data_IF_061880549160
#
_entry.id   IF_061880549160
#
_cell.length_a   1.000
_cell.length_b   1.000
_cell.length_c   1.000
_cell.angle_alpha   90.00
_cell.angle_beta   90.00
_cell.angle_gamma   90.00
#
_symmetry.space_group_name_H-M   'P 1'
#
loop_
_entity.id
_entity.type
_entity.pdbx_description
1 polymer ?
#
# COMPACT_ATOMS: atom_id res chain seq x y z
N UNK A 1 -23.93 16.41 -2.27
CA UNK A 1 -23.85 17.39 -3.25
C UNK A 1 -23.51 18.85 -2.41
N UNK A 2 -21.60 18.91 -2.25
CA UNK A 2 -21.36 20.54 -2.34
C UNK A 2 -20.42 21.01 -3.95
N UNK A 3 -21.69 21.75 -4.61
CA UNK A 3 -20.68 22.94 -5.23
C UNK A 3 -20.78 24.43 -4.00
N UNK A 4 -19.39 24.84 -4.09
CA UNK A 4 -19.59 25.81 -4.93
C UNK A 4 -17.56 26.73 -4.68
N UNK A 5 -17.10 26.51 -5.94
CA UNK A 5 -16.79 27.99 -6.11
C UNK A 5 -16.34 28.92 -5.70
N UNK A 6 -15.51 29.62 -5.60
CA UNK A 6 -14.42 30.89 -5.55
C UNK A 6 -13.56 31.11 -4.29
N UNK A 7 -12.23 31.37 -4.57
CA UNK A 7 -11.64 32.72 -4.13
C UNK A 7 -10.76 32.56 -2.95
N UNK A 8 -9.49 32.39 -2.98
CA UNK A 8 -8.68 33.09 -2.09
C UNK A 8 -9.55 33.87 -0.65
N UNK A 9 -8.90 32.63 0.43
CA UNK A 9 -8.18 33.46 1.89
C UNK A 9 -7.68 32.19 2.35
N UNK A 10 -6.66 32.24 3.12
CA UNK A 10 -6.16 31.22 4.41
C UNK A 10 -5.13 29.79 3.51
N UNK A 11 -4.00 29.94 3.63
CA UNK A 11 -2.76 29.31 4.32
C UNK A 11 -3.31 28.65 5.64
N UNK A 12 -3.34 27.22 5.45
CA UNK A 12 -3.36 26.33 6.37
C UNK A 12 -4.85 25.56 6.45
N UNK A 13 -4.42 24.26 5.26
CA UNK A 13 -5.36 23.11 5.85
C UNK A 13 -4.67 22.31 4.51
N UNK A 14 -3.39 21.93 4.89
CA UNK A 14 -3.20 20.12 4.70
C UNK A 14 -4.36 19.51 4.83
N UNK A 15 -4.83 19.34 3.79
CA UNK A 15 -6.08 17.98 3.86
C UNK A 15 -5.39 16.95 4.18
N UNK A 16 -5.60 16.32 5.51
CA UNK A 16 -5.23 14.82 5.83
C UNK A 16 -6.44 14.23 4.85
N UNK A 17 -5.61 13.69 3.82
CA UNK A 17 -6.03 12.98 2.59
C UNK A 17 -6.04 11.51 3.43
N UNK A 18 -7.46 11.06 4.26
CA UNK A 18 -7.81 10.11 4.60
C UNK A 18 -8.49 9.89 3.41
N UNK A 19 -7.76 8.77 2.73
CA UNK A 19 -8.37 7.96 1.29
C UNK A 19 -9.35 7.34 2.42
N UNK A 20 -10.29 7.08 2.15
CA UNK A 20 -11.73 6.57 2.75
C UNK A 20 -11.89 5.38 1.74
N UNK A 21 -10.64 4.59 1.53
CA UNK A 21 -11.18 3.31 0.76
C UNK A 21 -11.69 2.43 1.72
N UNK A 22 -12.94 2.14 1.80
CA UNK A 22 -13.72 0.88 2.62
C UNK A 22 -13.32 -0.54 2.10
N UNK A 23 -13.37 -0.24 0.70
CA UNK A 23 -12.89 -1.62 -0.13
C UNK A 23 -11.14 -2.19 -0.54
N UNK A 24 -10.59 -1.54 0.24
CA UNK A 24 -9.03 -1.99 0.43
C UNK A 24 -8.48 -1.01 -0.93
N UNK A 25 -7.28 -0.87 -1.27
CA UNK A 25 -6.58 -0.68 -2.14
C UNK A 25 -5.42 -1.50 -2.90
N UNK A 26 -5.66 -2.49 -2.17
CA UNK A 26 -4.48 -3.59 -2.86
C UNK A 26 -4.91 -5.20 -2.35
N UNK A 27 -4.14 -5.84 -2.71
CA UNK A 27 -4.07 -7.23 -2.57
C UNK A 27 -3.27 -8.18 -2.07
N UNK A 28 -3.16 -8.49 -1.04
CA UNK A 28 -1.74 -9.76 -0.48
C UNK A 28 -1.37 -10.84 -1.58
N UNK A 29 -0.39 -11.26 -2.13
CA UNK A 29 -0.22 -12.25 -3.23
C UNK A 29 0.89 -12.81 -2.15
N UNK A 30 0.98 -14.14 -2.20
CA UNK A 30 2.23 -15.00 -2.05
C UNK A 30 2.61 -15.55 -3.21
N UNK A 31 4.41 -15.08 -3.37
CA UNK A 31 4.93 -15.31 -3.94
C UNK A 31 6.39 -16.32 -3.38
N UNK A 32 5.57 -16.74 -1.96
CA UNK A 32 7.28 -17.14 -1.55
C UNK A 32 7.47 -18.93 -2.58
N UNK A 33 8.75 -19.21 -2.29
CA UNK A 33 9.02 -20.03 -3.21
C UNK A 33 9.82 -19.61 -4.84
N UNK A 34 9.24 -18.70 -5.33
CA UNK A 34 10.00 -18.19 -6.42
C UNK A 34 11.54 -17.13 -5.69
N UNK A 35 12.31 -17.25 -6.47
CA UNK A 35 13.63 -16.86 -6.47
C UNK A 35 14.19 -15.36 -5.61
N UNK A 36 13.79 -16.10 -3.56
CA UNK A 36 13.71 -15.06 -2.63
C UNK A 36 12.76 -13.59 -2.92
N UNK A 37 11.35 -14.05 -3.48
CA UNK A 37 9.88 -13.52 -3.33
C UNK A 37 9.83 -13.80 -1.83
N UNK A 38 8.98 -13.21 -1.24
CA UNK A 38 8.03 -13.55 -0.26
C UNK A 38 6.79 -13.28 -0.47
N UNK A 39 6.21 -11.95 0.25
CA UNK A 39 4.82 -11.92 0.41
C UNK A 39 4.89 -10.49 -0.34
N UNK A 40 3.75 -10.11 -1.49
CA UNK A 40 4.08 -9.38 -2.40
C UNK A 40 2.77 -8.16 -2.04
N UNK A 41 2.56 -7.13 -2.92
CA UNK A 41 1.25 -6.47 -2.42
C UNK A 41 1.14 -5.70 -3.46
N UNK A 42 -0.19 -6.41 -4.33
CA UNK A 42 -0.58 -5.65 -5.87
C UNK A 42 -1.63 -4.92 -5.76
N UNK A 43 -1.11 -3.86 -5.60
CA UNK A 43 -1.99 -2.46 -6.01
C UNK A 43 -3.45 -2.54 -7.32
N UNK A 44 -4.18 -1.64 -6.65
CA UNK A 44 -5.76 -1.80 -7.67
C UNK A 44 -4.83 -1.35 -8.80
N UNK A 45 -4.33 -0.61 -8.95
CA UNK A 45 -3.60 0.39 -10.24
C UNK A 45 -2.54 -0.85 -11.13
N UNK A 46 -2.69 -2.01 -10.39
CA UNK A 46 -1.59 -2.99 -11.04
C UNK A 46 -0.67 -3.20 -10.88
N UNK A 47 0.21 -1.92 -10.24
CA UNK A 47 1.54 -2.06 -9.77
C UNK A 47 1.77 -3.11 -8.55
N UNK A 48 2.93 -4.05 -8.25
CA UNK A 48 3.14 -5.21 -7.24
C UNK A 48 4.45 -4.23 -6.88
N UNK A 49 4.70 -4.26 -5.43
CA UNK A 49 5.30 -3.48 -4.69
C UNK A 49 6.05 -4.76 -3.66
N UNK A 50 6.82 -4.96 -3.43
CA UNK A 50 7.59 -5.73 -2.43
C UNK A 50 7.82 -5.20 -1.09
N UNK A 51 6.62 -5.36 -0.03
CA UNK A 51 6.89 -4.66 1.57
C UNK A 51 7.80 -5.17 1.95
N UNK A 52 8.80 -5.07 2.82
CA UNK A 52 9.70 -5.08 4.05
C UNK A 52 9.30 -5.72 5.11
N UNK A 53 8.06 -5.17 5.69
CA UNK A 53 7.60 -5.34 7.39
C UNK A 53 6.42 -6.18 7.28
N UNK A 54 5.55 -6.63 6.11
CA UNK A 54 4.31 -7.36 5.91
C UNK A 54 4.03 -8.02 7.85
N UNK A 55 4.65 -8.58 7.61
CA UNK A 55 4.72 -9.34 9.30
C UNK A 55 4.76 -9.04 10.79
N UNK A 56 5.53 -7.54 10.43
CA UNK A 56 4.52 -6.30 11.83
C UNK A 56 3.22 -6.28 11.91
N UNK A 57 2.54 -6.09 10.38
CA UNK A 57 1.32 -6.19 10.44
C UNK A 57 0.04 -7.09 10.89
N UNK A 58 0.53 -8.28 9.74
CA UNK A 58 0.19 -9.73 9.71
C UNK A 58 0.61 -10.95 10.17
N UNK A 59 0.17 -11.40 11.34
CA UNK A 59 1.13 -12.23 11.97
C UNK A 59 0.59 -13.77 11.28
N UNK A 60 -0.64 -13.91 10.23
CA UNK A 60 -0.55 -15.25 9.66
C UNK A 60 -1.36 -14.81 8.48
N UNK A 61 -0.12 -14.31 7.26
CA UNK A 61 -0.72 -13.49 6.26
C UNK A 61 -1.45 -14.69 5.35
N UNK A 62 -2.92 -14.27 4.50
CA UNK A 62 -3.18 -15.22 3.54
C UNK A 62 -3.09 -14.40 2.14
N UNK A 63 -2.74 -15.48 0.87
CA UNK A 63 -3.59 -14.82 -0.36
C UNK A 63 -4.54 -14.52 -0.54
N UNK A 64 -4.62 -13.35 -1.42
CA UNK A 64 -5.57 -13.07 -1.95
C UNK A 64 -6.60 -11.94 -1.06
N UNK A 65 -5.97 -11.70 0.61
CA UNK A 65 -6.16 -11.12 1.24
C UNK A 65 -6.34 -9.62 0.88
N UNK A 66 -7.90 -8.82 0.54
CA UNK A 66 -7.75 -6.92 0.38
C UNK A 66 -7.42 -6.60 1.50
N UNK A 67 -6.19 -5.40 1.32
CA UNK A 67 -5.60 -4.60 2.28
C UNK A 67 -6.23 -3.15 2.17
N UNK A 68 -6.65 -2.50 2.83
CA UNK A 68 -5.72 -0.96 2.77
C UNK A 68 -4.50 -0.29 3.30
N UNK A 69 -3.55 -0.31 2.16
CA UNK A 69 -1.85 0.06 2.38
C UNK A 69 -1.80 1.45 2.24
N UNK A 70 -1.18 2.16 3.25
CA UNK A 70 0.25 2.99 3.08
C UNK A 70 1.34 2.54 2.67
N UNK A 71 2.36 3.13 2.09
CA UNK A 71 3.94 2.69 2.16
C UNK A 71 4.98 4.12 1.99
N UNK A 72 6.30 3.80 1.86
CA UNK A 72 7.37 4.31 1.41
C UNK A 72 8.28 3.67 0.65
N UNK A 73 8.19 4.41 -0.67
CA UNK A 73 9.37 3.76 -1.38
C UNK A 73 10.76 3.82 -1.16
N UNK A 74 11.79 2.87 -1.09
CA UNK A 74 12.90 2.60 -0.69
C UNK A 74 13.89 2.64 -1.81
N UNK A 75 14.48 3.65 -2.51
CA UNK A 75 14.85 3.79 -3.49
C UNK A 75 16.57 3.05 -3.31
N UNK A 76 16.92 2.75 -2.73
CA UNK A 76 18.45 2.63 -2.08
C UNK A 76 17.80 0.75 -1.82
N UNK A 77 17.20 0.47 -1.76
CA UNK A 77 16.98 -1.35 -1.49
C UNK A 77 16.50 -1.55 -2.96
N UNK A 78 17.02 -2.99 -2.93
CA UNK A 78 17.13 -3.56 -3.95
C UNK A 78 16.89 -4.96 -3.70
N UNK A 79 15.84 -6.05 -4.08
CA UNK A 79 15.51 -7.29 -3.80
C UNK A 79 15.65 -8.31 -5.24
N UNK A 80 16.38 -9.70 -4.36
CA UNK A 80 16.37 -10.04 -5.78
C UNK A 80 15.16 -10.94 -6.40
N UNK A 81 14.14 -10.38 -5.88
CA UNK A 81 12.78 -10.91 -6.42
C UNK A 81 12.44 -9.92 -7.55
N UNK A 82 12.83 -8.86 -8.01
CA UNK A 82 12.90 -7.90 -9.27
C UNK A 82 11.30 -7.81 -9.88
N UNK A 83 10.64 -7.95 -8.61
CA UNK A 83 8.89 -7.80 -9.40
C UNK A 83 8.23 -6.52 -8.76
N UNK A 84 9.03 -5.70 -8.27
CA UNK A 84 8.55 -4.36 -7.84
C UNK A 84 9.60 -3.86 -6.84
N UNK A 85 9.01 -2.38 -6.31
CA UNK A 85 9.75 -1.77 -5.74
C UNK A 85 10.01 -2.04 -4.81
N UNK A 86 11.00 -2.08 -3.95
CA UNK A 86 11.14 -2.32 -1.88
C UNK A 86 10.44 -1.20 -1.78
N UNK A 87 9.29 -1.38 -0.83
CA UNK A 87 8.73 -0.47 0.02
C UNK A 87 9.12 -0.90 1.53
N UNK A 88 8.67 0.47 2.26
CA UNK A 88 8.03 0.15 3.58
C UNK A 88 6.84 0.79 3.61
N UNK A 89 5.94 -0.58 4.13
CA UNK A 89 4.74 -0.18 4.60
C UNK A 89 4.79 1.02 6.50
N UNK A 90 3.91 2.10 5.93
CA UNK A 90 3.51 2.76 6.97
C UNK A 90 2.18 2.43 8.16
N UNK A 91 1.23 1.91 6.83
CA UNK A 91 -0.13 1.52 7.64
C UNK A 91 -0.43 0.27 7.06
N UNK A 92 -0.87 -0.53 7.13
CA UNK A 92 -1.79 -1.82 6.88
C UNK A 92 -2.86 -2.37 7.99
N UNK A 93 -3.83 -2.84 7.06
CA UNK A 93 -4.89 -3.25 8.08
C UNK A 93 -6.13 -3.81 6.77
N UNK A 94 -6.80 -5.00 7.16
CA UNK A 94 -7.79 -5.45 6.65
C UNK A 94 -8.54 -5.02 6.33
N UNK A 95 -9.40 -4.65 4.50
CA UNK A 95 -10.53 -4.12 4.17
C UNK A 95 -11.56 -5.25 4.12
N UNK A 96 -12.69 -4.51 4.41
CA UNK A 96 -13.86 -5.45 4.63
C UNK A 96 -15.15 -5.90 3.22
#
# INVERSE_FOLDING_TARGET
MCGILSVFVVFGLLFAGCVDSDSGNATLRDLTGLDGCDWVIELDNGEVVEPRNVEDFIAEPVSQMRLLVEYSAEPDWVSICMVGPVVTLTTCSLAD
#
